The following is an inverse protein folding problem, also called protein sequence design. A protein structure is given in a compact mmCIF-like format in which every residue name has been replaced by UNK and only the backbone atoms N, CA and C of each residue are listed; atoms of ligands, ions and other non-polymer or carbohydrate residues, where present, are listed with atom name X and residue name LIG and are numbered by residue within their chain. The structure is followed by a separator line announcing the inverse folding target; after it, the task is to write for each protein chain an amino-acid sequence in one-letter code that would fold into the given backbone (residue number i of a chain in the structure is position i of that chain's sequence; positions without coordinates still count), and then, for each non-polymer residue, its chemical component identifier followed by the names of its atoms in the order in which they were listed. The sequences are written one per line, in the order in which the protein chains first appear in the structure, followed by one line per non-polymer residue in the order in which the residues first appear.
data_IF_754305742995
#
_entry.id   IF_754305742995
#
_cell.length_a   1.000
_cell.length_b   1.000
_cell.length_c   1.000
_cell.angle_alpha   90.00
_cell.angle_beta   90.00
_cell.angle_gamma   90.00
#
_symmetry.space_group_name_H-M   'P 1'
#
loop_
_entity.id
_entity.type
_entity.pdbx_description
1 polymer ?
#
# COMPACT_ATOMS: atom_id res chain seq x y z
N UNK A 1 -15.30 -78.77 8.16
CA UNK A 1 -15.14 -78.43 7.19
C UNK A 1 -16.99 -78.32 6.75
N UNK A 2 -16.86 -77.18 6.26
CA UNK A 2 -18.61 -76.51 6.38
C UNK A 2 -18.64 -74.94 5.64
N UNK A 3 -19.19 -74.61 4.87
CA UNK A 3 -20.01 -75.25 4.16
C UNK A 3 -20.52 -74.34 2.73
N UNK A 4 -21.24 -72.94 2.22
CA UNK A 4 -21.72 -72.55 1.04
C UNK A 4 -22.04 -71.02 1.61
N UNK A 5 -21.96 -69.85 0.79
CA UNK A 5 -22.82 -68.87 -0.02
C UNK A 5 -22.60 -67.46 0.56
N UNK A 6 -22.76 -66.88 0.07
CA UNK A 6 -23.23 -65.73 0.09
C UNK A 6 -23.91 -64.45 1.50
N UNK A 7 -23.45 -63.18 1.47
CA UNK A 7 -24.05 -62.12 1.44
C UNK A 7 -24.05 -60.82 1.16
N UNK A 8 -25.08 -60.14 0.58
CA UNK A 8 -25.01 -59.05 -0.79
C UNK A 8 -24.78 -57.81 0.77
N UNK A 9 -24.15 -56.31 -0.11
CA UNK A 9 -23.96 -55.56 0.49
C UNK A 9 -24.23 -54.15 -0.14
N UNK A 10 -25.16 -54.34 -0.98
CA UNK A 10 -25.68 -52.59 -1.30
C UNK A 10 -25.54 -52.04 0.64
N UNK A 11 -25.32 -50.59 0.57
CA UNK A 11 -25.98 -49.76 0.48
C UNK A 11 -25.65 -48.20 -0.01
N UNK A 12 -26.01 -47.24 -1.06
CA UNK A 12 -26.09 -45.84 -1.06
C UNK A 12 -24.66 -45.57 -1.08
N UNK A 13 -23.49 -45.90 -2.23
CA UNK A 13 -22.30 -44.63 -2.36
C UNK A 13 -22.69 -43.16 -2.92
N UNK A 14 -22.82 -42.64 -2.35
CA UNK A 14 -23.24 -41.35 -2.86
C UNK A 14 -21.81 -40.63 -3.17
N UNK A 15 -21.13 -40.70 -4.20
CA UNK A 15 -19.83 -40.28 -4.06
C UNK A 15 -20.10 -38.87 -4.99
N UNK A 16 -20.39 -38.18 -3.53
CA UNK A 16 -20.42 -36.31 -3.58
C UNK A 16 -19.52 -35.93 -4.59
N UNK A 17 -19.39 -34.94 -5.43
CA UNK A 17 -18.57 -33.83 -5.82
C UNK A 17 -17.31 -33.73 -4.98
N UNK A 18 -16.41 -33.81 -6.02
CA UNK A 18 -15.09 -32.73 -5.36
C UNK A 18 -15.42 -31.27 -4.75
N UNK A 19 -15.25 -30.97 -3.44
CA UNK A 19 -15.23 -29.58 -3.03
C UNK A 19 -14.74 -28.90 -3.72
N UNK A 20 -15.10 -27.72 -4.90
CA UNK A 20 -14.95 -26.73 -5.23
C UNK A 20 -14.20 -25.73 -3.81
N UNK A 21 -13.73 -26.17 -2.88
CA UNK A 21 -12.80 -25.26 -2.10
C UNK A 21 -12.21 -24.01 -2.55
N UNK A 22 -12.46 -22.81 -3.41
CA UNK A 22 -12.78 -22.03 -3.93
C UNK A 22 -12.47 -20.56 -2.18
N UNK A 23 -11.53 -21.60 -1.39
CA UNK A 23 -11.30 -20.21 -0.82
C UNK A 23 -10.50 -19.07 -1.51
N UNK A 24 -11.53 -17.89 -2.05
CA UNK A 24 -10.82 -16.75 -2.19
C UNK A 24 -10.36 -16.00 -1.10
N UNK A 25 -8.79 -16.53 -0.99
CA UNK A 25 -7.59 -15.61 -0.38
C UNK A 25 -7.61 -14.22 -0.15
N UNK A 26 -8.61 -13.68 0.58
CA UNK A 26 -8.15 -11.97 1.09
C UNK A 26 -7.10 -12.30 1.74
N UNK A 27 -6.35 -11.27 0.81
CA UNK A 27 -5.00 -10.54 1.61
C UNK A 27 -5.08 -9.64 2.37
N UNK A 28 -4.53 -9.98 3.61
CA UNK A 28 -4.58 -8.80 4.71
C UNK A 28 -4.32 -7.62 4.12
N UNK A 29 -4.47 -6.54 4.40
CA UNK A 29 -4.36 -4.76 3.89
C UNK A 29 -3.23 -4.43 4.80
N UNK A 30 -2.88 -4.84 5.52
CA UNK A 30 -1.70 -4.55 5.92
C UNK A 30 -0.09 -5.54 5.01
N UNK A 31 -0.51 -6.46 4.80
CA UNK A 31 0.10 -7.29 3.70
C UNK A 31 0.63 -6.25 2.57
N UNK A 32 -0.47 -5.66 1.66
CA UNK A 32 -0.22 -4.75 0.65
C UNK A 32 0.46 -3.47 1.24
N UNK A 33 0.69 -2.98 2.56
CA UNK A 33 1.31 -2.02 2.73
C UNK A 33 2.78 -2.50 3.22
N UNK A 34 3.17 -3.77 3.95
CA UNK A 34 4.60 -4.23 3.98
C UNK A 34 5.13 -4.34 2.55
N UNK A 35 4.11 -5.00 1.48
CA UNK A 35 4.52 -4.93 -0.15
C UNK A 35 4.82 -3.72 -0.60
N UNK A 36 4.30 -2.85 -0.19
CA UNK A 36 4.55 -0.99 -0.79
C UNK A 36 6.11 -0.50 -0.20
N UNK A 37 6.18 -0.97 0.93
CA UNK A 37 7.37 -0.79 1.73
C UNK A 37 8.70 -1.18 1.51
N UNK A 38 8.37 -2.09 1.40
CA UNK A 38 9.61 -3.19 1.07
C UNK A 38 10.06 -2.98 -0.77
N UNK A 39 8.66 -2.73 -1.98
CA UNK A 39 9.23 -2.34 -2.66
C UNK A 39 10.38 -1.30 -2.54
N UNK A 40 9.97 -0.70 -2.10
CA UNK A 40 10.63 1.49 -1.58
C UNK A 40 12.49 0.96 -1.41
N UNK A 41 12.07 0.37 -0.02
CA UNK A 41 13.86 -0.41 0.60
C UNK A 41 14.30 -1.04 -0.07
N UNK A 42 13.94 -2.18 -1.07
CA UNK A 42 14.60 -2.64 -2.29
C UNK A 42 15.13 -1.84 -3.35
N UNK A 43 14.15 -0.83 -3.84
CA UNK A 43 14.32 -0.72 -5.33
C UNK A 43 15.73 1.08 -4.65
N UNK A 44 15.83 1.61 -2.99
CA UNK A 44 16.91 2.62 -3.16
C UNK A 44 17.86 2.23 -1.87
N UNK A 45 17.80 0.70 -1.42
CA UNK A 45 18.54 0.56 -1.14
C UNK A 45 18.94 0.39 0.83
N UNK A 46 17.51 0.92 0.64
CA UNK A 46 17.83 1.31 2.66
C UNK A 46 17.93 0.26 3.94
N UNK A 47 18.71 0.71 4.90
CA UNK A 47 18.51 0.07 5.50
C UNK A 47 17.51 -0.38 7.05
N UNK A 48 17.87 -1.57 7.14
CA UNK A 48 16.75 -0.77 8.85
C UNK A 48 15.95 -1.63 8.23
N UNK A 49 14.38 -1.84 9.36
CA UNK A 49 13.79 -3.16 9.29
C UNK A 49 12.02 -2.34 9.22
N UNK A 50 11.07 -2.92 8.31
CA UNK A 50 9.63 -2.54 8.60
C UNK A 50 9.07 -3.04 9.52
N UNK A 51 8.84 -1.96 9.98
CA UNK A 51 7.61 -2.27 11.52
C UNK A 51 6.09 -1.81 10.65
N UNK A 52 5.30 -1.75 11.25
CA UNK A 52 3.89 -2.05 11.13
C UNK A 52 2.93 -2.16 12.46
N UNK A 53 2.41 -1.26 12.37
CA UNK A 53 1.11 -1.45 13.45
C UNK A 53 -1.02 -0.38 12.52
N UNK A 54 -1.68 -1.71 13.40
CA UNK A 54 -2.80 -1.91 12.53
C UNK A 54 -3.12 -0.41 12.49
N UNK A 55 -3.05 0.54 12.68
CA UNK A 55 -3.58 2.27 13.22
C UNK A 55 -2.96 2.92 12.37
N UNK A 56 -1.81 2.50 11.97
CA UNK A 56 -0.95 3.52 11.66
C UNK A 56 -0.47 2.82 9.73
N UNK A 57 -0.32 1.92 9.33
CA UNK A 57 0.22 1.09 8.66
C UNK A 57 1.79 0.29 8.66
N UNK A 58 2.14 0.42 7.70
CA UNK A 58 3.74 -0.18 7.55
C UNK A 58 4.70 0.72 7.19
N UNK A 59 5.97 1.24 7.56
CA UNK A 59 6.63 2.02 7.28
C UNK A 59 8.18 1.31 7.59
N UNK A 60 9.31 2.42 7.20
CA UNK A 60 10.62 2.22 7.28
C UNK A 60 10.98 3.65 7.62
N UNK A 61 12.39 3.88 9.12
CA UNK A 61 12.86 4.75 9.47
C UNK A 61 12.15 5.43 10.10
N UNK A 62 12.21 6.90 10.63
CA UNK A 62 11.45 7.57 11.78
C UNK A 62 10.41 8.35 11.87
N UNK A 63 8.85 7.87 11.83
CA UNK A 63 7.65 8.44 11.68
C UNK A 63 8.52 9.67 12.26
N UNK A 64 7.85 11.03 11.46
CA UNK A 64 7.84 12.50 11.80
C UNK A 64 6.97 13.05 13.01
N UNK A 65 7.06 13.61 13.89
CA UNK A 65 5.99 13.45 15.04
C UNK A 65 4.68 14.32 14.61
N UNK A 66 4.40 15.02 13.62
CA UNK A 66 2.96 14.92 13.08
C UNK A 66 2.34 13.94 12.62
N UNK A 67 3.32 12.87 12.28
CA UNK A 67 2.45 11.57 11.80
C UNK A 67 1.92 10.45 12.80
N UNK A 68 2.85 10.96 13.98
CA UNK A 68 2.15 9.86 15.24
C UNK A 68 1.15 10.28 15.48
N UNK A 69 0.85 11.04 15.22
CA UNK A 69 -0.79 11.74 16.47
C UNK A 69 -1.93 10.50 16.17
N UNK A 70 -2.32 10.02 17.03
CA UNK A 70 -4.44 10.04 16.51
C UNK A 70 -4.50 10.82 16.48
N UNK A 71 -6.11 10.53 15.49
CA UNK A 71 -7.28 11.61 16.31
C UNK A 71 -7.61 12.00 17.26
N UNK A 72 -7.37 12.69 17.79
CA UNK A 72 -8.17 13.41 19.65
C UNK A 72 -8.26 14.87 19.30
N UNK A 73 -9.39 14.92 18.67
CA UNK A 73 -9.99 16.05 18.16
C UNK A 73 -11.38 16.13 18.28
N UNK A 74 -12.30 15.78 19.18
CA UNK A 74 -13.65 15.73 20.17
C UNK A 74 -14.04 17.14 20.51
N UNK A 75 -13.81 18.13 20.01
CA UNK A 75 -14.55 19.36 20.47
C UNK A 75 -14.70 20.22 19.37
N UNK A 76 -16.01 20.31 18.68
CA UNK A 76 -16.37 21.91 17.66
C UNK A 76 -15.32 22.55 17.45
N UNK A 77 -15.04 22.56 16.12
CA UNK A 77 -15.02 23.93 15.22
C UNK A 77 -15.02 23.22 14.05
N UNK A 78 -16.42 23.58 13.05
CA UNK A 78 -16.72 23.24 11.87
C UNK A 78 -16.18 24.11 10.87
N UNK A 79 -15.04 23.64 10.00
CA UNK A 79 -14.90 23.36 8.94
C UNK A 79 -13.68 22.83 8.05
N UNK A 80 -13.97 22.11 7.14
CA UNK A 80 -13.67 20.81 6.45
C UNK A 80 -11.74 21.23 5.93
N UNK A 81 -11.25 20.11 5.51
CA UNK A 81 -9.71 20.77 4.87
C UNK A 81 -8.47 20.42 6.41
N UNK A 82 -7.87 19.19 6.69
CA UNK A 82 -7.05 19.84 7.49
C UNK A 82 -5.53 20.05 6.38
N UNK A 83 -5.64 21.53 6.42
CA UNK A 83 -4.90 22.25 5.57
C UNK A 83 -3.77 22.11 6.02
N UNK A 84 -2.20 22.43 5.38
CA UNK A 84 -1.08 22.45 5.89
C UNK A 84 -1.19 24.21 6.77
N UNK A 85 -2.08 25.00 7.61
CA UNK A 85 -1.88 25.61 7.16
C UNK A 85 -1.48 26.10 9.03
N UNK A 86 -1.73 25.23 9.72
CA UNK A 86 -1.53 25.37 11.10
C UNK A 86 0.36 24.89 11.47
N UNK A 87 0.72 25.00 10.24
CA UNK A 87 2.04 24.91 10.65
C UNK A 87 3.44 26.02 10.54
N UNK A 88 2.49 27.05 10.96
CA UNK A 88 2.96 28.88 12.33
C UNK A 88 3.47 27.92 13.27
N UNK A 89 3.03 26.91 14.11
CA UNK A 89 3.54 27.17 15.42
C UNK A 89 3.91 25.92 15.46
N UNK A 90 4.47 25.48 14.89
CA UNK A 90 5.33 23.82 15.16
C UNK A 90 6.99 24.37 14.91
N UNK A 91 7.78 23.74 15.21
CA UNK A 91 9.20 23.89 15.64
C UNK A 91 9.76 24.00 14.09
N UNK A 92 10.77 24.83 14.21
CA UNK A 92 11.58 25.06 12.77
C UNK A 92 11.65 23.54 12.23
N UNK A 93 12.79 22.69 12.68
CA UNK A 93 12.89 21.49 12.22
C UNK A 93 11.87 20.33 11.88
N UNK A 94 10.90 20.92 12.69
CA UNK A 94 9.51 19.92 12.13
C UNK A 94 8.60 20.31 10.84
N UNK A 95 9.03 21.79 11.32
CA UNK A 95 8.23 22.69 9.80
C UNK A 95 9.47 22.21 8.37
N UNK A 96 11.03 21.85 8.62
CA UNK A 96 11.37 21.48 7.78
C UNK A 96 11.12 20.65 7.04
N UNK A 97 11.25 18.84 8.24
CA UNK A 97 10.28 17.75 7.79
C UNK A 97 9.29 17.52 6.88
N UNK A 98 8.17 17.99 7.29
CA UNK A 98 6.78 18.37 6.50
C UNK A 98 7.22 18.66 5.30
N UNK A 99 8.07 19.96 4.94
CA UNK A 99 7.99 20.50 3.99
C UNK A 99 8.56 19.32 2.84
N UNK A 100 8.97 18.00 3.12
CA UNK A 100 10.09 17.20 2.71
C UNK A 100 9.50 16.11 2.78
N UNK A 101 8.07 15.60 3.14
CA UNK A 101 7.14 14.75 2.54
C UNK A 101 5.92 14.57 1.36
N UNK A 102 6.42 14.05 0.35
CA UNK A 102 5.67 13.47 -0.74
C UNK A 102 4.23 12.92 -0.29
N UNK A 103 3.30 12.92 -0.94
CA UNK A 103 2.40 12.28 -0.60
C UNK A 103 1.62 11.44 -1.93
N UNK A 104 1.40 9.97 -2.25
CA UNK A 104 1.00 9.55 -2.97
C UNK A 104 -0.24 8.56 -2.59
N UNK A 105 -1.09 8.38 -3.84
CA UNK A 105 -2.11 7.35 -3.97
C UNK A 105 -0.98 6.11 -4.87
N UNK A 106 -1.24 4.93 -4.37
CA UNK A 106 -0.80 3.80 -4.47
C UNK A 106 -1.89 2.50 -5.09
N UNK A 107 -2.16 2.59 -5.74
CA UNK A 107 -3.04 1.13 -6.36
C UNK A 107 -2.36 0.07 -7.01
N UNK A 108 -2.91 -1.22 -5.90
CA UNK A 108 -2.11 -2.71 -6.41
C UNK A 108 -3.63 -3.02 -7.15
N UNK A 109 -2.91 -4.36 -7.77
CA UNK A 109 -4.25 -5.36 -7.84
C UNK A 109 -3.59 -6.34 -6.65
N UNK A 110 -4.81 -7.15 -6.87
CA UNK A 110 -5.20 -8.37 -5.54
C UNK A 110 -3.86 -9.14 -5.44
N UNK A 111 -3.17 -8.67 -6.44
CA UNK A 111 -1.82 -9.96 -6.29
C UNK A 111 -0.77 -9.18 -5.86
N UNK A 112 -0.82 -7.97 -5.81
CA UNK A 112 0.70 -6.95 -5.40
C UNK A 112 1.37 -6.45 -6.25
N UNK A 113 0.12 -6.35 -7.33
CA UNK A 113 1.04 -5.64 -8.57
C UNK A 113 0.91 -4.27 -8.59
N UNK A 114 1.72 -2.85 -8.63
CA UNK A 114 1.51 -1.92 -9.27
C UNK A 114 0.41 -1.54 -10.30
N UNK A 115 -0.76 -1.02 -9.96
CA UNK A 115 -1.48 -0.75 -11.28
C UNK A 115 -1.68 0.69 -11.14
N UNK A 116 -1.72 1.84 -10.66
CA UNK A 116 -1.67 3.12 -10.40
C UNK A 116 -1.25 3.57 -9.73
N UNK A 117 -0.55 5.41 -9.71
CA UNK A 117 -0.09 5.70 -8.52
C UNK A 117 0.38 7.04 -8.91
N UNK A 118 -0.48 7.70 -8.49
CA UNK A 118 -0.66 9.27 -8.33
C UNK A 118 -0.38 10.07 -7.25
N UNK A 119 0.26 11.28 -7.57
CA UNK A 119 0.70 12.31 -6.34
C UNK A 119 -0.46 12.98 -5.66
N UNK A 120 -0.39 13.21 -4.44
CA UNK A 120 -1.59 13.63 -4.13
C UNK A 120 -1.00 15.68 -3.16
N UNK A 121 0.08 15.27 -3.23
CA UNK A 121 0.80 17.21 -2.60
C UNK A 121 2.09 17.65 -3.83
N UNK A 122 1.48 18.50 -3.78
CA UNK A 122 2.75 19.46 -4.50
C UNK A 122 4.21 18.94 -4.32
N UNK A 123 4.10 18.42 -3.69
CA UNK A 123 6.13 17.90 -3.19
C UNK A 123 5.97 16.63 -4.36
N UNK A 124 5.18 15.38 -4.21
CA UNK A 124 4.58 14.41 -5.00
C UNK A 124 4.55 14.87 -6.03
N UNK A 125 4.21 15.99 -6.99
CA UNK A 125 4.03 16.21 -8.37
C UNK A 125 5.04 16.28 -8.65
N UNK A 126 6.38 17.25 -7.87
CA UNK A 126 7.77 17.30 -8.40
C UNK A 126 9.06 16.34 -8.53
N UNK A 127 8.06 15.05 -7.62
CA UNK A 127 9.25 13.46 -7.63
C UNK A 127 8.65 12.72 -7.86
N UNK A 128 7.61 12.17 -8.31
CA UNK A 128 6.93 10.92 -9.03
C UNK A 128 7.45 10.18 -10.18
N UNK A 129 7.82 11.31 -10.95
CA UNK A 129 8.60 10.72 -12.04
C UNK A 129 10.00 10.22 -11.82
N UNK A 130 10.70 10.23 -10.28
CA UNK A 130 11.80 9.37 -10.04
C UNK A 130 11.54 8.46 -8.59
N UNK A 131 10.48 8.47 -8.34
CA UNK A 131 9.87 7.12 -7.35
C UNK A 131 9.78 5.81 -7.86
N UNK A 132 10.45 5.03 -7.11
CA UNK A 132 10.53 3.44 -7.49
C UNK A 132 8.97 2.47 -8.21
N UNK A 133 8.04 2.91 -7.68
CA UNK A 133 6.89 2.49 -7.55
C UNK A 133 6.57 2.83 -9.37
N UNK A 134 6.52 4.19 -9.44
CA UNK A 134 6.24 4.57 -10.73
C UNK A 134 7.24 3.86 -11.49
N UNK A 135 8.94 4.13 -11.69
CA UNK A 135 9.17 2.92 -12.48
C UNK A 135 9.08 1.83 -12.57
N UNK A 136 8.31 0.69 -11.57
CA UNK A 136 7.78 -0.28 -11.61
C UNK A 136 6.64 -0.40 -12.87
N UNK A 137 5.74 0.58 -12.20
CA UNK A 137 4.23 0.62 -13.31
C UNK A 137 4.73 0.67 -14.85
N UNK A 138 5.47 1.85 -14.86
CA UNK A 138 5.92 1.81 -16.73
C UNK A 138 6.98 1.28 -16.80
N UNK A 139 7.20 0.02 -16.24
CA UNK A 139 8.16 -1.13 -16.74
C UNK A 139 9.27 -0.11 -17.02
N UNK A 140 10.24 0.18 -16.05
CA UNK A 140 11.28 1.06 -16.18
C UNK A 140 11.81 2.33 -17.10
N UNK A 141 10.47 2.96 -17.87
CA UNK A 141 10.30 3.65 -18.57
C UNK A 141 10.86 4.76 -18.11
N UNK A 142 11.89 5.62 -18.94
CA UNK A 142 12.44 6.97 -18.34
C UNK A 142 11.19 7.85 -18.54
N UNK A 143 10.50 8.71 -17.65
CA UNK A 143 9.34 9.71 -17.58
C UNK A 143 9.87 11.13 -17.21
N UNK A 144 9.08 12.02 -18.26
CA UNK A 144 9.87 13.12 -18.49
C UNK A 144 8.49 14.13 -18.20
N UNK A 145 8.61 14.84 -17.12
CA UNK A 145 7.81 16.24 -16.80
C UNK A 145 7.15 16.93 -17.80
N UNK A 146 6.10 17.06 -18.18
CA UNK A 146 5.56 18.21 -19.24
C UNK A 146 5.50 17.76 -20.52
N UNK A 147 5.94 16.62 -21.05
CA UNK A 147 5.77 16.01 -22.97
C UNK A 147 4.88 15.04 -22.87
N UNK A 148 5.66 13.67 -22.38
CA UNK A 148 5.01 12.52 -23.21
C UNK A 148 4.67 11.25 -21.65
N UNK A 149 3.72 11.15 -21.13
CA UNK A 149 3.58 9.99 -20.44
C UNK A 149 3.25 8.75 -21.49
N UNK A 150 4.60 7.72 -21.34
CA UNK A 150 4.07 6.84 -22.20
C UNK A 150 2.60 5.92 -21.58
N UNK A 151 1.43 5.49 -22.45
CA UNK A 151 0.16 4.86 -22.67
C UNK A 151 0.73 3.53 -21.73
N UNK A 152 0.20 3.59 -20.39
CA UNK A 152 -0.02 2.49 -19.49
C UNK A 152 -0.97 1.52 -20.32
N UNK A 153 -1.12 0.26 -20.42
CA UNK A 153 -1.20 -0.72 -21.24
C UNK A 153 -1.88 -1.33 -19.93
N UNK A 154 -2.72 -1.06 -19.28
CA UNK A 154 -3.14 -1.59 -17.87
C UNK A 154 -4.48 -2.33 -18.35
N UNK A 155 -4.60 -3.64 -17.81
CA UNK A 155 -5.93 -4.00 -17.96
C UNK A 155 -6.68 -3.95 -16.38
N UNK A 156 -7.65 -3.13 -16.83
CA UNK A 156 -7.89 -2.81 -14.93
C UNK A 156 -8.33 -4.06 -14.22
N UNK A 157 -8.12 -4.42 -13.20
CA UNK A 157 -8.40 -5.51 -12.42
C UNK A 157 -10.02 -5.57 -12.10
N UNK A 158 -10.38 -6.53 -11.72
CA UNK A 158 -11.79 -6.80 -11.32
C UNK A 158 -12.07 -5.87 -9.79
N UNK A 159 -10.98 -5.94 -8.99
CA UNK A 159 -10.69 -5.95 -7.52
C UNK A 159 -9.45 -5.18 -7.47
N UNK A 160 -9.28 -3.87 -6.83
CA UNK A 160 -7.80 -3.13 -6.63
C UNK A 160 -7.98 -2.60 -5.16
N UNK A 161 -6.98 -2.55 -4.69
CA UNK A 161 -6.77 -2.13 -3.51
C UNK A 161 -5.78 -0.70 -3.14
N UNK A 162 -6.13 0.31 -2.62
CA UNK A 162 -5.45 1.87 -2.84
C UNK A 162 -5.40 2.03 -1.48
N UNK A 163 -3.81 2.50 -1.46
CA UNK A 163 -3.39 2.94 -0.12
C UNK A 163 -2.22 4.50 -0.40
N UNK A 164 -2.35 4.87 0.77
CA UNK A 164 -2.07 6.49 0.90
C UNK A 164 -0.49 6.19 1.40
N UNK A 165 0.40 6.33 0.36
CA UNK A 165 2.24 6.47 1.09
C UNK A 165 2.60 7.72 1.00
N UNK A 166 3.19 7.79 1.96
CA UNK A 166 4.07 9.16 2.63
C UNK A 166 5.39 8.73 2.44
N UNK A 167 6.27 10.01 2.05
CA UNK A 167 7.62 9.14 1.87
C UNK A 167 8.62 10.68 1.88
N UNK A 168 9.54 10.82 2.58
CA UNK A 168 10.34 11.75 2.13
C UNK A 168 11.31 11.57 0.89
N UNK A 169 11.53 13.22 0.41
CA UNK A 169 12.40 13.35 -0.61
C UNK A 169 13.80 13.83 -0.04
N UNK A 170 13.73 13.67 0.82
CA UNK A 170 14.96 14.17 1.47
C UNK A 170 16.04 13.16 1.40
N UNK A 171 16.96 12.80 0.74
CA UNK A 171 18.13 11.69 0.34
C UNK A 171 18.77 11.02 1.85
N UNK A 172 18.78 12.08 2.83
CA UNK A 172 19.52 12.27 3.91
C UNK A 172 18.31 11.04 5.29
N UNK A 173 16.58 10.55 4.12
CA UNK A 173 16.31 10.19 4.94
C UNK A 173 15.51 9.01 4.94
N UNK A 174 15.93 7.93 5.30
CA UNK A 174 15.20 6.61 4.32
C UNK A 174 13.68 6.61 4.85
N UNK A 175 13.09 7.24 5.09
CA UNK A 175 11.58 7.71 5.45
C UNK A 175 10.38 7.30 4.47
N UNK A 176 9.80 6.54 4.77
CA UNK A 176 8.19 6.21 4.03
C UNK A 176 7.28 5.46 4.81
N UNK A 177 6.41 5.66 5.01
CA UNK A 177 5.15 5.25 5.65
C UNK A 177 3.68 4.51 4.25
N UNK A 178 3.44 3.01 4.21
CA UNK A 178 1.97 2.99 3.43
C UNK A 178 1.13 2.69 4.36
N UNK A 179 -0.40 2.91 4.08
CA UNK A 179 -1.42 2.77 5.18
C UNK A 179 -2.84 2.53 3.96
N UNK A 180 -3.50 1.97 4.63
CA UNK A 180 -4.87 2.03 4.20
C UNK A 180 -5.49 3.15 3.87
N UNK A 181 -6.07 3.96 2.81
CA UNK A 181 -7.46 4.69 2.94
C UNK A 181 -8.48 4.54 3.41
N UNK A 182 -9.31 5.64 4.41
CA UNK A 182 -10.49 5.30 5.03
C UNK A 182 -11.53 6.02 4.46
#
# INVERSE_FOLDING_TARGET
KRELASFFRDPYTVQGAPEQLNHSRTVPLETFCVLVIQKIKDALGWPGEIATETNIGAWIGEIPSCLKAPHQANSNSEDNSTSFADVEKMDADIKSSVQDIASYQVVLSTEGKIVGFQPTSRVGVNHWAVNPLTKELYGGKKLSPGLIEPRLKIQLPNEIVVLELLMSVNPDSCFALARPIQ
#
